data_IF_347828751810
#
_entry.id   IF_347828751810
#
_cell.length_a   1.000
_cell.length_b   1.000
_cell.length_c   1.000
_cell.angle_alpha   90.00
_cell.angle_beta   90.00
_cell.angle_gamma   90.00
#
_symmetry.space_group_name_H-M   'P 1'
#
loop_
_entity.id
_entity.type
_entity.pdbx_description
1 polymer ?
#
# COMPACT_ATOMS: atom_id res chain seq x y z
N UNK A 1 -31.82 -33.39 7.34
CA UNK A 1 -30.14 -33.83 7.66
C UNK A 1 -29.11 -32.24 6.36
N UNK A 2 -29.10 -31.40 7.63
CA UNK A 2 -28.26 -30.42 6.92
C UNK A 2 -26.93 -30.54 7.60
N UNK A 3 -26.05 -31.02 6.41
CA UNK A 3 -24.58 -31.28 6.04
C UNK A 3 -24.40 -33.23 6.12
N UNK A 4 -24.35 -33.29 4.53
CA UNK A 4 -23.54 -34.73 4.36
C UNK A 4 -22.27 -34.18 3.90
N UNK A 5 -21.60 -34.21 5.18
CA UNK A 5 -19.87 -33.63 4.91
C UNK A 5 -19.07 -35.10 4.18
N UNK A 6 -18.20 -34.58 3.65
CA UNK A 6 -17.57 -35.69 2.66
C UNK A 6 -16.43 -35.96 3.48
N UNK A 7 -15.78 -37.49 3.06
CA UNK A 7 -15.30 -37.97 4.23
C UNK A 7 -13.67 -37.54 4.15
N UNK A 8 -13.08 -36.94 5.13
CA UNK A 8 -11.70 -36.74 4.67
C UNK A 8 -10.65 -37.35 4.51
N UNK A 9 -10.53 -38.16 4.37
CA UNK A 9 -9.78 -39.83 3.88
C UNK A 9 -10.29 -39.99 2.51
N UNK A 10 -11.50 -40.06 2.09
CA UNK A 10 -11.62 -39.73 0.76
C UNK A 10 -11.00 -38.55 -0.21
N UNK A 11 -11.26 -37.38 0.77
CA UNK A 11 -10.67 -36.27 0.03
C UNK A 11 -8.79 -36.34 0.04
N UNK A 12 -8.49 -36.95 0.65
CA UNK A 12 -7.32 -37.13 0.91
C UNK A 12 -6.89 -38.42 -0.32
N UNK A 13 -7.56 -38.71 -0.54
CA UNK A 13 -7.31 -40.01 -1.37
C UNK A 13 -7.43 -39.14 -3.21
N UNK A 14 -8.66 -38.48 -3.74
CA UNK A 14 -8.82 -37.63 -4.65
C UNK A 14 -7.45 -36.61 -4.44
N UNK A 15 -7.09 -35.94 -3.50
CA UNK A 15 -5.47 -34.86 -3.47
C UNK A 15 -4.45 -35.58 -4.00
N UNK A 16 -4.31 -37.34 -3.86
CA UNK A 16 -3.21 -37.46 -3.80
C UNK A 16 -3.22 -38.28 -5.54
N UNK A 17 -3.87 -38.58 -6.09
CA UNK A 17 -4.43 -39.24 -7.09
C UNK A 17 -4.31 -37.59 -8.24
N UNK A 18 -4.96 -37.30 -7.53
CA UNK A 18 -4.60 -35.49 -8.27
C UNK A 18 -3.55 -35.12 -8.88
N UNK A 19 -2.23 -34.76 -8.05
CA UNK A 19 -1.40 -34.83 -7.65
C UNK A 19 -0.01 -35.92 -8.48
N UNK A 20 -0.71 -36.82 -8.59
CA UNK A 20 0.07 -38.63 -9.38
C UNK A 20 -0.33 -38.28 -10.87
N UNK A 21 -2.14 -38.32 -11.42
CA UNK A 21 -2.88 -38.49 -12.30
C UNK A 21 -3.83 -37.99 -12.63
N UNK A 22 -3.99 -36.33 -12.74
CA UNK A 22 -5.18 -35.54 -13.15
C UNK A 22 -6.10 -36.44 -14.51
N UNK A 23 -5.66 -37.07 -15.31
CA UNK A 23 -6.45 -37.36 -16.27
C UNK A 23 -6.95 -38.86 -16.30
N UNK A 24 -6.48 -39.71 -14.99
CA UNK A 24 -6.61 -40.50 -14.91
C UNK A 24 -7.92 -41.24 -13.87
N UNK A 25 -8.83 -42.03 -14.26
CA UNK A 25 -10.23 -42.60 -13.86
C UNK A 25 -9.93 -42.86 -12.40
N UNK A 26 -11.40 -42.34 -12.18
CA UNK A 26 -11.41 -42.86 -10.80
C UNK A 26 -12.81 -43.11 -10.31
N UNK A 27 -13.56 -43.81 -9.31
CA UNK A 27 -15.16 -43.74 -9.01
C UNK A 27 -15.38 -43.06 -7.61
N UNK A 28 -16.45 -42.23 -7.44
CA UNK A 28 -16.69 -41.77 -6.29
C UNK A 28 -18.11 -42.02 -5.64
N UNK A 29 -18.41 -42.48 -4.74
CA UNK A 29 -20.20 -42.56 -4.47
C UNK A 29 -20.65 -41.39 -4.25
N UNK A 30 -21.09 -41.13 -5.44
CA UNK A 30 -22.19 -39.65 -5.31
C UNK A 30 -23.94 -39.76 -4.96
N UNK A 31 -24.36 -38.74 -4.99
CA UNK A 31 -25.47 -38.38 -4.33
C UNK A 31 -26.62 -39.08 -4.76
N UNK A 32 -26.46 -39.80 -6.21
CA UNK A 32 -27.31 -40.45 -7.17
C UNK A 32 -26.80 -42.04 -7.28
N UNK A 33 -25.64 -42.49 -6.56
CA UNK A 33 -24.81 -43.42 -7.37
C UNK A 33 -23.60 -42.96 -7.66
N UNK A 34 -22.58 -44.14 -7.98
CA UNK A 34 -21.59 -44.21 -8.57
C UNK A 34 -21.02 -43.46 -9.85
N UNK A 35 -20.00 -42.48 -9.54
CA UNK A 35 -19.94 -41.30 -10.61
C UNK A 35 -18.46 -41.77 -10.79
N UNK A 36 -18.06 -41.72 -11.92
CA UNK A 36 -16.75 -41.84 -12.58
C UNK A 36 -16.89 -41.17 -13.81
N UNK A 37 -15.05 -40.77 -14.08
CA UNK A 37 -14.83 -39.31 -14.29
C UNK A 37 -13.07 -39.40 -14.39
N UNK A 38 -12.38 -38.28 -14.98
CA UNK A 38 -11.37 -38.07 -14.64
C UNK A 38 -10.93 -37.48 -13.49
N UNK A 39 -10.02 -37.51 -12.34
CA UNK A 39 -9.33 -37.50 -11.23
C UNK A 39 -9.93 -35.91 -11.28
N UNK A 40 -9.59 -35.36 -11.66
CA UNK A 40 -9.71 -33.24 -12.35
C UNK A 40 -11.15 -33.20 -12.46
N UNK A 41 -11.75 -33.98 -13.07
CA UNK A 41 -13.39 -34.03 -13.41
C UNK A 41 -14.16 -34.00 -12.51
N UNK A 42 -13.34 -34.96 -11.47
CA UNK A 42 -14.24 -34.86 -10.59
C UNK A 42 -14.18 -34.31 -9.20
N UNK A 43 -13.00 -33.92 -8.83
CA UNK A 43 -12.21 -32.92 -7.70
C UNK A 43 -13.45 -31.88 -8.28
N UNK A 44 -12.90 -31.15 -9.66
CA UNK A 44 -14.38 -29.98 -9.68
C UNK A 44 -15.83 -29.77 -10.04
N UNK A 45 -15.74 -31.34 -9.77
CA UNK A 45 -17.34 -31.30 -9.11
C UNK A 45 -17.94 -31.87 -7.53
N UNK A 46 -16.78 -31.69 -7.08
CA UNK A 46 -17.00 -31.80 -5.48
C UNK A 46 -17.96 -30.74 -5.20
N UNK A 47 -19.02 -31.00 -4.45
CA UNK A 47 -19.98 -30.14 -3.87
C UNK A 47 -21.56 -29.83 -5.04
N UNK A 48 -21.22 -30.15 -6.15
CA UNK A 48 -22.11 -30.47 -7.26
C UNK A 48 -23.36 -31.30 -7.38
N UNK A 49 -24.60 -31.06 -7.51
CA UNK A 49 -25.57 -32.14 -7.26
C UNK A 49 -25.69 -33.49 -7.71
N UNK A 50 -24.92 -33.68 -8.52
CA UNK A 50 -24.12 -35.68 -9.25
C UNK A 50 -23.62 -36.07 -7.97
N UNK A 51 -22.51 -34.96 -7.21
CA UNK A 51 -21.46 -35.52 -6.42
C UNK A 51 -22.05 -36.18 -5.17
N UNK A 52 -22.42 -34.41 -4.92
CA UNK A 52 -22.59 -34.63 -3.36
C UNK A 52 -21.86 -33.93 -2.28
N UNK A 53 -21.92 -33.53 -1.09
CA UNK A 53 -20.93 -33.05 -0.34
C UNK A 53 -21.26 -31.70 0.11
N UNK A 54 -20.09 -31.38 0.83
CA UNK A 54 -19.81 -30.27 1.12
C UNK A 54 -19.64 -29.17 0.28
N UNK A 55 -19.92 -28.05 0.03
CA UNK A 55 -19.51 -26.99 -0.62
C UNK A 55 -17.61 -26.53 -0.78
N UNK A 56 -17.21 -26.50 -1.72
CA UNK A 56 -16.47 -25.82 -1.95
C UNK A 56 -15.99 -24.58 -3.15
N UNK A 57 -14.68 -23.94 -2.92
CA UNK A 57 -14.47 -22.64 -3.47
C UNK A 57 -13.88 -22.93 -4.77
N UNK A 58 -13.07 -24.21 -4.95
CA UNK A 58 -12.38 -24.34 -6.07
C UNK A 58 -13.79 -25.09 -7.26
N UNK A 59 -14.85 -25.50 -6.75
CA UNK A 59 -15.78 -26.43 -7.89
C UNK A 59 -15.78 -25.39 -8.73
N UNK A 60 -16.45 -26.35 -9.75
CA UNK A 60 -16.61 -25.70 -11.25
C UNK A 60 -18.03 -24.43 -11.17
N UNK A 61 -18.16 -24.96 -10.25
CA UNK A 61 -20.13 -24.14 -10.43
C UNK A 61 -19.62 -22.88 -9.68
N UNK A 62 -18.86 -23.06 -8.17
CA UNK A 62 -18.81 -22.36 -7.37
C UNK A 62 -17.60 -21.11 -8.59
N UNK A 63 -16.84 -21.39 -9.34
CA UNK A 63 -15.98 -20.87 -9.80
C UNK A 63 -17.37 -19.95 -11.52
N UNK A 64 -17.48 -20.63 -11.82
CA UNK A 64 -18.65 -19.85 -12.65
C UNK A 64 -19.88 -19.03 -12.13
N UNK A 65 -19.94 -18.99 -11.17
CA UNK A 65 -20.86 -18.38 -10.32
C UNK A 65 -20.19 -16.98 -9.58
N UNK A 66 -18.48 -17.26 -9.21
CA UNK A 66 -17.93 -16.06 -9.32
C UNK A 66 -18.08 -15.13 -10.61
N UNK A 67 -17.26 -16.08 -11.57
CA UNK A 67 -17.25 -15.44 -12.93
C UNK A 67 -18.79 -14.69 -13.78
N UNK A 68 -19.46 -15.05 -13.17
CA UNK A 68 -21.11 -14.49 -13.38
C UNK A 68 -21.02 -13.35 -13.07
N UNK A 69 -20.61 -13.11 -11.11
CA UNK A 69 -20.89 -12.14 -10.69
C UNK A 69 -19.92 -11.01 -11.22
N UNK A 70 -18.81 -11.19 -11.09
CA UNK A 70 -17.44 -10.64 -11.60
C UNK A 70 -17.69 -9.74 -13.16
N UNK A 71 -18.45 -10.45 -13.77
CA UNK A 71 -18.73 -10.36 -15.44
C UNK A 71 -20.33 -8.96 -15.16
N UNK A 72 -21.10 -9.61 -14.05
CA UNK A 72 -21.92 -8.18 -14.03
C UNK A 72 -21.29 -6.94 -13.34
N UNK A 73 -20.65 -7.46 -12.13
CA UNK A 73 -20.12 -6.15 -11.58
C UNK A 73 -19.38 -5.12 -13.17
N UNK A 74 -18.43 -5.95 -13.94
CA UNK A 74 -17.84 -4.87 -14.76
C UNK A 74 -18.91 -4.53 -16.14
N UNK A 75 -20.07 -5.15 -16.08
CA UNK A 75 -21.10 -4.49 -16.83
C UNK A 75 -21.74 -3.38 -16.43
N UNK A 76 -21.69 -2.93 -15.03
CA UNK A 76 -21.85 -2.34 -14.74
C UNK A 76 -21.55 -0.96 -14.01
N UNK A 77 -19.82 -1.11 -14.51
CA UNK A 77 -18.79 -0.22 -14.54
C UNK A 77 -18.29 -0.13 -13.19
N UNK A 78 -18.04 -1.01 -12.45
CA UNK A 78 -17.76 -1.09 -10.85
C UNK A 78 -16.76 -1.62 -10.85
N UNK A 79 -16.19 -2.69 -11.91
CA UNK A 79 -14.47 -2.76 -11.59
C UNK A 79 -13.76 -2.20 -13.11
N UNK A 80 -12.49 -1.46 -12.63
CA UNK A 80 -11.98 -0.83 -13.37
C UNK A 80 -10.12 -1.31 -12.93
N UNK A 81 -9.52 -0.90 -14.14
CA UNK A 81 -7.60 -0.72 -13.66
C UNK A 81 -7.52 0.36 -13.34
N UNK A 82 -6.57 0.41 -12.49
CA UNK A 82 -6.10 2.45 -11.88
C UNK A 82 -4.77 1.79 -11.71
N UNK A 83 -4.18 3.33 -11.76
CA UNK A 83 -2.53 3.07 -10.83
C UNK A 83 -3.04 4.28 -9.68
N UNK A 84 -2.42 3.79 -8.12
CA UNK A 84 -2.65 3.85 -6.94
C UNK A 84 -2.07 3.62 -5.71
N UNK A 85 -1.52 4.43 -4.82
CA UNK A 85 -0.40 3.88 -3.60
C UNK A 85 -1.67 2.92 -2.66
N UNK A 86 -1.32 1.59 -2.81
CA UNK A 86 -1.94 0.76 -2.59
C UNK A 86 -0.96 0.08 -1.37
N UNK A 87 -1.18 -0.65 -0.05
CA UNK A 87 -0.76 -1.16 1.19
C UNK A 87 0.04 -2.78 0.39
N UNK A 88 1.28 -2.69 0.18
CA UNK A 88 1.64 -3.91 -0.25
C UNK A 88 2.79 -4.48 0.55
N UNK A 89 2.69 -5.93 0.51
CA UNK A 89 3.38 -7.10 1.23
C UNK A 89 4.45 -7.30 0.29
N UNK A 90 5.83 -6.86 0.66
CA UNK A 90 7.23 -7.21 0.17
C UNK A 90 7.31 -8.89 0.52
N UNK A 91 6.41 -9.66 0.82
CA UNK A 91 7.09 -10.96 1.13
C UNK A 91 5.89 -11.65 0.09
N UNK A 92 5.17 -11.31 0.04
CA UNK A 92 3.92 -11.72 -1.05
C UNK A 92 4.02 -11.25 -2.93
N UNK A 93 4.70 -9.83 -2.82
CA UNK A 93 4.60 -9.57 -4.26
C UNK A 93 3.54 -9.31 -4.57
N UNK A 94 2.26 -8.79 -3.93
CA UNK A 94 0.99 -8.37 -4.04
C UNK A 94 0.92 -6.84 -2.77
N UNK A 95 -0.39 -6.42 -3.66
CA UNK A 95 -1.34 -5.64 -3.00
C UNK A 95 -2.27 -5.90 -1.52
N UNK A 96 -2.85 -5.64 -1.30
CA UNK A 96 -3.21 -6.13 -0.24
C UNK A 96 -4.86 -4.99 -0.14
N UNK A 97 -6.05 -5.65 0.15
CA UNK A 97 -7.04 -5.04 0.50
C UNK A 97 -6.65 -4.69 2.12
N UNK A 98 -8.04 -3.61 2.27
CA UNK A 98 -8.04 -3.00 3.80
C UNK A 98 -8.35 -4.14 4.52
N UNK A 99 -9.11 -4.72 4.49
CA UNK A 99 -10.05 -5.77 5.46
C UNK A 99 -8.26 -6.26 5.95
N UNK A 100 -7.71 -7.19 4.81
CA UNK A 100 -6.42 -7.49 4.91
C UNK A 100 -5.55 -6.83 6.42
N UNK A 101 -5.18 -5.53 5.89
CA UNK A 101 -4.08 -4.61 6.64
C UNK A 101 -5.10 -4.31 8.09
N UNK A 102 -6.24 -4.31 8.27
CA UNK A 102 -7.05 -3.91 9.32
C UNK A 102 -6.84 -5.56 10.71
N UNK A 103 -6.88 -6.44 9.84
CA UNK A 103 -6.69 -7.54 11.02
C UNK A 103 -5.15 -7.95 10.96
N UNK A 104 -3.91 -7.28 10.72
CA UNK A 104 -2.55 -7.42 10.79
C UNK A 104 -1.82 -6.39 11.64
N UNK A 105 -2.51 -4.55 12.41
CA UNK A 105 -1.71 -4.28 13.27
C UNK A 105 -1.24 -4.73 14.35
N UNK A 106 0.15 -4.57 14.58
CA UNK A 106 1.08 -4.69 15.32
C UNK A 106 1.81 -3.86 15.78
N UNK A 107 2.39 -3.40 17.33
CA UNK A 107 2.72 -2.69 17.83
C UNK A 107 4.66 -2.71 17.72
N UNK A 108 4.92 -1.95 16.71
CA UNK A 108 6.38 -1.70 16.36
C UNK A 108 7.59 -0.19 16.92
N UNK A 109 8.31 -0.84 17.16
CA UNK A 109 9.46 0.28 17.13
C UNK A 109 10.07 1.19 15.95
N UNK A 110 10.05 2.10 15.60
CA UNK A 110 10.11 2.61 14.36
C UNK A 110 11.13 3.89 15.03
N UNK A 111 12.22 4.06 14.25
CA UNK A 111 13.57 5.61 14.25
C UNK A 111 12.37 6.76 14.23
N UNK A 112 12.11 7.71 14.81
CA UNK A 112 11.64 8.75 15.43
C UNK A 112 12.81 9.79 14.46
N UNK A 113 13.02 10.25 13.38
CA UNK A 113 13.77 11.36 12.89
C UNK A 113 13.66 12.53 12.55
N UNK A 114 14.65 13.68 12.73
CA UNK A 114 14.09 14.91 12.44
C UNK A 114 15.31 15.26 11.33
N UNK A 115 14.76 15.73 10.19
CA UNK A 115 15.91 16.40 9.20
C UNK A 115 15.72 17.52 8.70
N UNK A 116 16.66 18.57 8.64
CA UNK A 116 16.72 19.52 8.51
C UNK A 116 17.10 19.87 6.73
N UNK A 117 15.73 20.75 6.15
CA UNK A 117 15.39 20.69 4.61
C UNK A 117 16.17 22.39 4.46
N UNK A 118 17.19 23.16 4.05
CA UNK A 118 17.82 23.86 3.78
C UNK A 118 16.84 24.81 3.19
N UNK A 119 16.45 25.70 3.09
CA UNK A 119 15.62 27.07 2.41
C UNK A 119 16.90 27.89 1.33
N UNK A 120 16.51 27.71 -0.10
CA UNK A 120 17.46 27.96 -0.77
C UNK A 120 17.63 29.56 -1.48
N UNK A 121 16.20 30.61 -0.72
CA UNK A 121 16.28 31.60 -0.85
C UNK A 121 16.36 32.55 0.67
N UNK A 122 16.94 31.64 1.49
CA UNK A 122 16.93 32.32 3.05
C UNK A 122 18.33 31.20 3.68
N UNK A 123 19.20 31.84 3.41
CA UNK A 123 20.76 31.01 3.86
C UNK A 123 20.65 31.06 5.70
N UNK A 124 20.80 29.87 5.52
CA UNK A 124 21.24 29.56 7.19
C UNK A 124 19.83 29.82 7.42
N UNK A 125 18.56 29.06 6.82
CA UNK A 125 17.50 28.63 7.16
C UNK A 125 17.44 27.36 7.32
N UNK A 126 16.65 26.65 7.73
CA UNK A 126 15.86 25.27 7.11
C UNK A 126 14.57 25.21 7.57
N UNK A 127 13.71 23.85 6.99
CA UNK A 127 12.52 23.46 7.50
C UNK A 127 13.05 22.25 8.54
N UNK A 128 12.30 22.15 9.16
CA UNK A 128 12.18 20.94 10.65
C UNK A 128 11.33 20.18 10.21
N UNK A 129 11.58 19.03 9.78
CA UNK A 129 10.89 18.00 9.22
C UNK A 129 11.03 16.69 10.11
N UNK A 130 10.15 16.18 10.90
CA UNK A 130 9.98 14.63 10.82
C UNK A 130 9.79 13.35 9.98
N UNK A 131 10.17 12.09 10.52
CA UNK A 131 9.78 11.16 10.26
C UNK A 131 9.55 9.86 10.58
N UNK A 132 9.17 8.71 10.80
CA UNK A 132 9.22 7.69 11.31
C UNK A 132 9.32 6.34 10.23
N UNK A 133 9.98 6.90 8.94
CA UNK A 133 10.07 6.00 7.64
C UNK A 133 11.33 6.43 6.60
N UNK A 134 12.31 6.72 7.16
CA UNK A 134 13.44 7.42 6.59
C UNK A 134 14.24 7.13 5.06
N UNK A 135 13.94 5.72 5.01
CA UNK A 135 13.44 5.11 3.76
C UNK A 135 12.91 6.13 2.72
N UNK A 136 11.95 6.56 3.11
CA UNK A 136 11.00 7.81 2.14
C UNK A 136 11.79 8.84 1.73
N UNK A 137 12.90 9.31 2.24
CA UNK A 137 13.72 10.24 2.20
C UNK A 137 14.08 10.51 0.94
N UNK A 138 14.39 9.63 0.15
CA UNK A 138 15.15 9.01 -0.68
C UNK A 138 14.49 9.47 -2.18
N UNK A 139 13.05 9.48 -1.63
CA UNK A 139 11.83 9.99 -3.00
C UNK A 139 11.26 11.32 -2.44
N UNK A 140 11.93 11.74 -1.23
CA UNK A 140 11.24 13.08 -1.31
C UNK A 140 11.02 14.31 -2.73
N UNK A 141 9.77 14.65 -2.48
CA UNK A 141 9.24 15.77 -3.83
C UNK A 141 8.94 17.00 -3.16
N UNK A 142 8.22 16.91 -2.18
CA UNK A 142 7.49 18.37 -1.65
C UNK A 142 7.53 18.20 -0.55
N UNK A 143 7.75 19.40 0.51
CA UNK A 143 7.18 19.92 1.74
C UNK A 143 5.73 20.24 1.87
N UNK A 144 4.88 19.62 2.59
CA UNK A 144 3.49 19.98 2.62
C UNK A 144 3.50 21.13 4.08
N UNK A 145 2.78 22.02 3.97
CA UNK A 145 2.21 23.04 5.14
C UNK A 145 0.68 23.03 5.41
N UNK A 146 0.00 22.74 6.32
CA UNK A 146 -1.33 23.32 6.80
C UNK A 146 -1.47 24.76 6.22
N UNK A 147 -2.32 25.41 5.37
CA UNK A 147 -2.17 26.71 5.02
C UNK A 147 -2.86 27.49 6.31
N UNK A 148 -3.69 26.96 6.99
CA UNK A 148 -4.17 27.95 8.16
C UNK A 148 -3.48 27.37 9.53
N UNK A 149 -2.40 26.25 9.85
CA UNK A 149 -1.37 26.38 10.62
C UNK A 149 -0.14 27.45 10.66
N UNK A 150 -0.03 27.61 12.03
CA UNK A 150 1.13 28.87 12.53
C UNK A 150 2.40 27.65 12.63
N UNK A 151 3.48 28.51 11.60
CA UNK A 151 4.99 27.98 11.62
C UNK A 151 5.23 29.23 12.59
N UNK A 152 6.53 28.74 12.63
CA UNK A 152 7.31 29.96 13.52
C UNK A 152 9.17 29.32 12.98
N UNK A 153 9.77 30.96 12.76
CA UNK A 153 11.03 31.14 12.71
C UNK A 153 11.34 31.19 14.50
N UNK A 154 12.77 29.57 14.22
CA UNK A 154 13.20 29.70 15.61
C UNK A 154 14.77 29.57 15.78
N UNK A 155 15.75 30.27 16.51
CA UNK A 155 17.23 30.23 16.59
C UNK A 155 17.13 29.30 17.54
N UNK A 156 17.87 28.34 17.53
CA UNK A 156 19.07 27.45 18.07
C UNK A 156 20.50 27.29 18.00
N UNK A 157 21.36 28.26 19.02
CA UNK A 157 22.63 28.05 18.52
C UNK A 157 22.57 28.84 17.34
N UNK A 158 23.85 28.36 16.25
CA UNK A 158 23.67 29.28 15.15
C UNK A 158 23.64 29.12 13.94
N UNK A 159 22.01 28.40 14.37
CA UNK A 159 21.10 27.34 13.33
C UNK A 159 19.72 28.21 13.88
N UNK A 160 18.81 28.28 12.46
CA UNK A 160 17.64 28.69 12.14
C UNK A 160 16.77 28.03 11.68
N UNK A 161 15.39 27.68 12.24
CA UNK A 161 14.65 26.72 11.85
C UNK A 161 13.40 27.41 11.75
N UNK A 162 12.16 26.70 10.53
CA UNK A 162 11.06 26.82 10.38
C UNK A 162 10.23 25.69 10.78
N UNK A 163 9.09 25.02 11.59
CA UNK A 163 8.49 24.56 12.02
C UNK A 163 7.50 24.66 12.73
N UNK A 164 6.21 23.71 12.80
CA UNK A 164 4.78 23.89 13.41
C UNK A 164 5.10 24.69 14.87
N UNK A 165 4.50 25.35 14.85
CA UNK A 165 4.05 26.30 16.79
C UNK A 165 3.98 25.20 17.55
N UNK A 166 2.47 23.93 17.09
CA UNK A 166 2.10 23.18 18.00
C UNK A 166 3.72 21.64 18.27
N UNK A 167 4.58 21.91 17.69
CA UNK A 167 5.84 21.11 17.66
C UNK A 167 6.69 21.01 18.56
N UNK A 168 6.71 22.45 19.05
CA UNK A 168 7.77 23.09 19.85
C UNK A 168 8.78 22.51 21.16
N UNK A 169 7.96 22.06 21.66
CA UNK A 169 8.15 21.15 22.38
C UNK A 169 9.07 19.59 22.58
N UNK A 170 8.77 19.14 21.29
CA UNK A 170 9.08 17.29 21.22
C UNK A 170 9.96 17.78 19.98
N UNK A 171 10.40 18.85 19.10
CA UNK A 171 11.07 19.23 18.05
C UNK A 171 12.39 19.66 18.64
N UNK A 172 12.19 20.67 18.92
CA UNK A 172 13.65 21.20 20.19
C UNK A 172 14.00 20.44 21.21
N UNK A 173 15.11 20.33 21.15
CA UNK A 173 16.04 20.16 22.72
C UNK A 173 16.87 21.35 23.33
N UNK A 174 16.80 21.61 24.31
CA UNK A 174 17.31 22.91 25.10
C UNK A 174 16.80 24.26 24.73
N UNK A 175 17.79 25.54 25.18
CA UNK A 175 17.45 26.72 24.71
C UNK A 175 17.20 27.05 23.68
N UNK A 176 15.99 27.91 23.04
CA UNK A 176 15.46 28.21 21.53
C UNK A 176 15.31 29.54 21.42
N UNK A 177 15.07 30.40 20.60
CA UNK A 177 14.40 31.65 20.89
C UNK A 177 13.19 31.80 19.51
N UNK A 178 12.25 32.08 19.68
CA UNK A 178 11.09 32.53 18.54
C UNK A 178 11.45 33.67 18.38
N UNK A 179 11.56 33.90 17.01
CA UNK A 179 12.10 34.86 16.52
C UNK A 179 10.71 35.62 15.34
N UNK A 180 10.07 34.98 14.80
CA UNK A 180 9.19 35.67 13.80
C UNK A 180 7.68 33.81 13.87
N UNK A 181 6.30 34.65 13.20
CA UNK A 181 5.48 33.92 12.99
C UNK A 181 4.58 34.20 11.95
N UNK A 182 4.35 32.54 10.97
CA UNK A 182 3.79 33.11 9.76
C UNK A 182 2.94 31.80 9.77
N UNK A 183 2.00 32.31 9.12
CA UNK A 183 1.02 31.34 8.15
C UNK A 183 1.51 30.14 7.36
N UNK A 184 0.92 28.84 7.25
CA UNK A 184 1.33 27.82 6.47
C UNK A 184 1.58 28.38 5.06
N UNK A 185 0.35 29.15 4.58
CA UNK A 185 -0.23 30.00 3.31
C UNK A 185 1.17 30.45 3.12
N UNK A 186 1.66 31.37 4.00
CA UNK A 186 3.04 32.49 3.75
C UNK A 186 4.17 31.05 3.58
N UNK A 187 4.23 30.13 3.81
CA UNK A 187 5.56 29.28 3.47
C UNK A 187 5.11 28.73 1.97
N UNK A 188 4.16 28.73 1.24
CA UNK A 188 3.46 27.70 -0.06
C UNK A 188 4.85 28.47 -0.94
N UNK A 189 5.54 27.53 -1.67
CA UNK A 189 6.24 28.15 -2.77
C UNK A 189 7.58 27.97 -2.09
N UNK A 190 8.06 28.28 -0.93
CA UNK A 190 9.39 28.39 -0.50
C UNK A 190 10.40 27.07 -1.25
N UNK A 191 11.48 27.30 -1.98
CA UNK A 191 12.07 25.90 -2.22
C UNK A 191 13.47 25.75 -1.42
N UNK A 192 13.39 24.57 -1.56
CA UNK A 192 14.40 24.17 -0.50
C UNK A 192 15.21 22.89 -0.97
N UNK A 193 16.22 23.01 -0.71
CA UNK A 193 17.28 21.47 -0.90
C UNK A 193 16.83 20.23 -0.40
N UNK A 194 16.63 19.26 -0.80
CA UNK A 194 16.61 17.61 -0.34
C UNK A 194 17.53 17.14 -0.33
N UNK A 195 17.04 15.83 0.92
CA UNK A 195 18.47 15.09 1.20
C UNK A 195 19.36 14.36 0.79
N UNK A 196 18.68 14.32 -0.38
CA UNK A 196 18.73 13.08 -1.35
C UNK A 196 19.39 13.48 -2.62
N UNK A 197 19.16 14.79 -3.05
CA UNK A 197 19.58 15.35 -4.41
C UNK A 197 21.16 15.17 -5.23
N UNK A 198 22.03 14.97 -4.53
CA UNK A 198 23.13 14.17 -5.17
C UNK A 198 23.53 13.35 -6.17
N UNK A 199 21.94 12.04 -5.66
CA UNK A 199 21.96 10.58 -6.33
C UNK A 199 21.85 11.03 -7.75
N UNK A 200 22.32 10.23 -8.30
CA UNK A 200 22.36 10.29 -9.51
C UNK A 200 21.19 9.69 -10.58
N UNK A 201 20.12 9.38 -9.61
CA UNK A 201 18.74 8.63 -10.02
C UNK A 201 17.72 9.86 -9.90
N UNK A 202 17.92 10.48 -8.23
CA UNK A 202 16.95 12.11 -8.38
C UNK A 202 17.42 12.86 -9.27
N UNK A 203 18.49 13.22 -9.83
CA UNK A 203 18.84 14.15 -10.77
C UNK A 203 18.16 13.42 -11.69
N UNK A 204 18.03 12.55 -12.28
CA UNK A 204 18.09 12.33 -13.69
C UNK A 204 16.28 12.47 -13.49
N UNK A 205 15.82 12.13 -13.00
CA UNK A 205 14.14 11.67 -12.84
C UNK A 205 14.07 13.92 -12.97
N UNK A 206 14.68 14.72 -11.70
CA UNK A 206 13.86 15.85 -12.03
C UNK A 206 14.70 16.71 -12.80
N UNK A 207 15.69 16.28 -13.58
CA UNK A 207 15.85 16.97 -15.41
C UNK A 207 14.46 16.42 -16.23
N UNK A 208 13.79 15.92 -16.24
CA UNK A 208 13.15 15.15 -16.64
C UNK A 208 12.11 15.92 -16.65
N UNK A 209 11.73 16.47 -15.28
CA UNK A 209 10.49 17.33 -15.22
C UNK A 209 9.11 16.34 -14.50
N UNK A 210 8.06 16.80 -14.55
CA UNK A 210 6.97 16.21 -14.43
C UNK A 210 6.19 15.62 -15.47
N UNK A 211 4.80 15.14 -15.05
CA UNK A 211 3.74 15.12 -15.64
C UNK A 211 3.10 16.23 -16.64
N UNK A 212 2.76 17.16 -15.90
CA UNK A 212 2.15 18.15 -16.30
C UNK A 212 3.02 19.53 -16.81
N UNK A 213 4.77 19.29 -16.35
CA UNK A 213 5.54 20.21 -17.36
C UNK A 213 6.70 19.30 -17.37
N UNK A 214 6.77 18.76 -19.07
CA UNK A 214 7.44 17.79 -19.33
C UNK A 214 8.47 18.87 -19.88
N UNK A 215 9.76 18.55 -19.59
CA UNK A 215 10.91 19.34 -19.76
C UNK A 215 11.02 20.55 -19.12
N UNK A 216 10.49 20.62 -17.82
CA UNK A 216 11.47 21.69 -16.69
C UNK A 216 12.02 21.06 -15.65
N UNK A 217 12.88 21.00 -15.24
CA UNK A 217 13.56 20.51 -14.31
C UNK A 217 13.16 20.94 -12.80
N UNK A 218 12.34 19.84 -12.32
CA UNK A 218 12.23 19.65 -11.26
C UNK A 218 12.72 20.67 -9.65
N UNK A 219 11.89 21.45 -9.20
CA UNK A 219 12.53 21.92 -8.12
C UNK A 219 11.47 21.86 -6.98
N UNK A 220 12.24 21.26 -5.74
CA UNK A 220 11.79 21.17 -4.34
C UNK A 220 11.42 22.37 -3.89
N UNK A 221 9.66 22.31 -3.73
CA UNK A 221 8.99 23.13 -2.89
C UNK A 221 8.00 23.22 -1.91
N UNK A 222 7.67 23.77 -0.51
CA UNK A 222 6.86 23.93 0.09
C UNK A 222 5.06 23.99 -0.56
N UNK A 223 4.67 23.47 -0.02
CA UNK A 223 2.78 22.83 -0.75
C UNK A 223 2.08 23.00 0.08
N UNK A 224 0.36 22.98 -0.27
CA UNK A 224 -0.21 23.27 0.99
C UNK A 224 -0.55 21.75 0.91
N UNK A 225 -1.06 21.26 1.95
CA UNK A 225 -1.88 20.00 2.24
C UNK A 225 -3.04 19.66 2.56
#
# INVERSE_FOLDING_TARGET
MWMDWNDPDELRRLRDLLAEDPAGQVTVEGSRGPVTDSVEMLVGRLGMPDVGGSYFTFSNENNDLIWGFLAECHRRGWIYKGHDTMPWCARCGTGLSQMELNEGYQDREDPGLTVKFPLLDRTGESLLVWTTTPWTLTSNVAAAVGEKLTYVRVRQGDETYWLGKGTLKQALAGPFEVLEERSGRELVGWRYAGPFDDLPAVRAAFETGTRDEPNRPYEHRVVPW
#
